data_IF_686871594848
#
_entry.id   IF_686871594848
#
_cell.length_a   1.000
_cell.length_b   1.000
_cell.length_c   1.000
_cell.angle_alpha   90.00
_cell.angle_beta   90.00
_cell.angle_gamma   90.00
#
_symmetry.space_group_name_H-M   'P 1'
#
loop_
_entity.id
_entity.type
_entity.pdbx_description
1 polymer ?
#
# COMPACT_ATOMS: atom_id res chain seq x y z
N UNK A 1 23.75 18.54 -6.67
CA UNK A 1 22.35 19.07 -7.05
C UNK A 1 21.43 19.62 -5.75
N UNK A 2 21.90 19.57 -4.54
CA UNK A 2 21.48 20.20 -3.00
C UNK A 2 22.03 21.93 -3.39
N UNK A 3 22.64 22.02 -3.78
CA UNK A 3 23.80 23.23 -3.89
C UNK A 3 23.43 24.27 -5.04
N UNK A 4 22.98 23.52 -6.32
CA UNK A 4 22.35 24.30 -7.43
C UNK A 4 23.77 24.47 -8.11
N UNK A 5 24.82 23.45 -7.77
CA UNK A 5 25.61 23.92 -8.63
C UNK A 5 26.34 23.08 -9.45
N UNK A 6 25.93 23.44 -11.14
CA UNK A 6 26.52 22.50 -11.94
C UNK A 6 27.48 21.81 -12.49
N UNK A 7 28.49 22.24 -11.16
CA UNK A 7 29.76 21.96 -11.95
C UNK A 7 30.54 20.53 -10.58
N UNK A 8 30.59 19.68 -10.92
CA UNK A 8 30.57 18.41 -10.31
C UNK A 8 32.09 17.87 -10.12
N UNK A 9 33.04 17.85 -9.15
CA UNK A 9 34.70 17.58 -9.35
C UNK A 9 34.31 16.01 -9.56
N UNK A 10 35.20 15.39 -10.47
CA UNK A 10 35.48 14.00 -10.69
C UNK A 10 36.77 13.30 -10.02
N UNK A 11 36.70 12.43 -9.43
CA UNK A 11 38.20 11.73 -9.13
C UNK A 11 39.61 11.90 -9.91
N UNK A 12 39.47 11.98 -10.94
CA UNK A 12 39.92 12.18 -12.15
C UNK A 12 40.91 13.47 -12.08
N UNK A 13 40.06 14.61 -11.26
CA UNK A 13 40.43 15.73 -11.31
C UNK A 13 39.66 17.11 -12.20
N UNK A 14 38.76 16.24 -13.22
CA UNK A 14 37.92 16.23 -14.28
C UNK A 14 36.89 17.18 -13.60
N UNK A 15 35.77 18.17 -14.04
CA UNK A 15 34.56 18.71 -13.63
C UNK A 15 33.63 18.03 -14.57
N UNK A 16 32.93 17.52 -14.40
CA UNK A 16 31.32 17.32 -14.89
C UNK A 16 30.33 18.31 -14.97
N UNK A 17 29.88 18.60 -15.83
CA UNK A 17 28.94 19.82 -16.34
C UNK A 17 27.52 18.96 -16.23
N UNK A 18 26.26 18.93 -14.90
CA UNK A 18 25.61 18.28 -14.85
C UNK A 18 23.96 19.60 -15.70
N UNK A 19 23.43 18.70 -16.89
CA UNK A 19 22.93 19.22 -17.07
C UNK A 19 21.64 20.02 -16.49
N UNK A 20 20.97 21.21 -16.85
CA UNK A 20 19.84 22.00 -16.33
C UNK A 20 18.72 20.97 -15.83
N UNK A 21 18.31 20.51 -17.02
CA UNK A 21 17.03 19.49 -17.18
C UNK A 21 17.11 18.16 -15.57
N UNK A 22 18.56 18.06 -15.60
CA UNK A 22 18.79 17.21 -14.37
C UNK A 22 18.30 17.35 -12.96
N UNK A 23 18.88 19.00 -12.62
CA UNK A 23 17.76 19.68 -11.33
C UNK A 23 16.59 19.72 -11.32
N UNK A 24 16.00 19.83 -12.68
CA UNK A 24 14.48 19.81 -12.26
C UNK A 24 13.95 18.72 -12.13
N UNK A 25 14.58 17.58 -12.71
CA UNK A 25 14.22 16.15 -12.75
C UNK A 25 14.15 15.37 -11.22
N UNK A 26 15.69 15.59 -11.03
CA UNK A 26 16.61 15.11 -9.41
C UNK A 26 16.16 15.96 -8.67
N UNK A 27 15.81 16.93 -8.36
CA UNK A 27 15.67 17.94 -7.47
C UNK A 27 15.26 17.17 -6.12
N UNK A 28 13.65 17.04 -6.19
CA UNK A 28 12.62 16.38 -5.23
C UNK A 28 13.53 14.79 -4.57
N UNK A 29 14.41 14.35 -5.27
CA UNK A 29 15.14 13.15 -5.30
C UNK A 29 16.40 13.40 -4.40
N UNK A 30 17.13 14.42 -4.52
CA UNK A 30 18.16 15.39 -3.63
C UNK A 30 17.94 15.68 -2.40
N UNK A 31 16.52 16.86 -2.22
CA UNK A 31 15.83 16.75 -1.01
C UNK A 31 15.35 15.63 -0.18
N UNK A 32 14.63 14.75 -0.85
CA UNK A 32 14.47 14.17 0.17
C UNK A 32 15.06 12.12 0.20
N UNK A 33 16.20 12.47 -0.24
CA UNK A 33 16.82 11.29 -0.36
C UNK A 33 17.83 11.64 0.38
N UNK A 34 18.13 10.61 1.19
CA UNK A 34 19.28 10.31 2.15
C UNK A 34 20.53 9.78 1.50
N UNK A 35 21.64 10.08 2.08
CA UNK A 35 23.15 9.34 0.98
C UNK A 35 23.30 8.29 2.02
N UNK A 36 23.38 7.33 1.33
CA UNK A 36 24.18 5.77 2.21
C UNK A 36 24.73 5.07 1.83
N UNK A 37 26.20 4.88 2.00
CA UNK A 37 27.39 4.12 1.36
C UNK A 37 27.19 4.30 -0.40
N UNK A 38 27.12 5.49 -0.86
CA UNK A 38 26.89 5.91 -2.40
C UNK A 38 25.72 5.73 -3.23
N UNK A 39 24.61 5.41 -2.40
CA UNK A 39 23.44 5.25 -2.69
C UNK A 39 22.41 6.09 -2.11
N UNK A 40 21.61 6.47 -2.88
CA UNK A 40 20.29 7.37 -2.41
C UNK A 40 19.27 6.49 -1.82
N UNK A 41 18.97 6.55 -0.26
CA UNK A 41 17.44 5.53 0.26
C UNK A 41 16.48 7.18 0.27
N UNK A 42 15.63 6.31 -0.18
CA UNK A 42 14.36 7.14 0.05
C UNK A 42 13.40 6.36 0.98
N UNK A 43 12.45 7.27 1.83
CA UNK A 43 11.50 6.85 2.85
C UNK A 43 10.46 5.84 1.66
N UNK A 44 9.53 5.20 2.13
CA UNK A 44 8.74 4.48 1.63
C UNK A 44 7.92 5.71 1.41
N UNK A 45 7.80 6.69 2.06
CA UNK A 45 6.49 7.35 2.13
C UNK A 45 6.25 8.28 0.59
N UNK A 46 7.66 8.98 0.22
CA UNK A 46 8.45 9.15 -0.84
C UNK A 46 7.95 8.69 -2.48
N UNK A 47 7.22 7.52 -2.45
CA UNK A 47 7.37 6.15 -3.14
C UNK A 47 6.92 7.62 -4.58
N UNK A 48 6.01 8.22 -4.76
CA UNK A 48 5.56 8.96 -5.82
C UNK A 48 6.66 9.71 -6.51
N UNK A 49 7.77 10.13 -5.76
CA UNK A 49 8.82 10.61 -6.49
C UNK A 49 9.36 9.68 -7.46
N UNK A 50 9.39 8.58 -7.29
CA UNK A 50 10.18 7.09 -8.34
C UNK A 50 8.95 7.15 -9.74
N UNK A 51 7.92 6.94 -9.46
CA UNK A 51 7.47 7.44 -10.89
C UNK A 51 7.74 8.36 -11.96
N UNK A 52 8.31 9.52 -11.57
CA UNK A 52 9.39 10.25 -12.50
C UNK A 52 10.91 9.11 -12.51
N UNK A 53 10.98 8.41 -12.39
CA UNK A 53 12.35 8.15 -13.00
C UNK A 53 11.90 6.33 -13.19
N UNK A 54 11.32 6.37 -14.22
CA UNK A 54 10.60 5.37 -15.05
C UNK A 54 11.50 3.87 -14.69
N UNK A 55 12.82 3.77 -14.47
CA UNK A 55 13.72 2.55 -13.92
C UNK A 55 14.25 2.09 -12.75
N UNK A 56 13.59 2.80 -12.04
CA UNK A 56 13.62 2.97 -10.22
C UNK A 56 12.94 1.76 -9.44
N UNK A 57 11.80 1.72 -9.77
CA UNK A 57 10.75 0.70 -9.50
C UNK A 57 11.32 -0.59 -8.71
N UNK A 58 11.27 -0.85 -7.30
CA UNK A 58 11.99 -2.32 -6.54
C UNK A 58 11.82 -3.07 -7.93
N UNK A 59 12.41 -4.29 -7.84
CA UNK A 59 12.45 -5.12 -8.55
C UNK A 59 10.97 -6.13 -8.11
N UNK A 60 10.83 -5.80 -6.87
CA UNK A 60 10.05 -6.82 -6.00
C UNK A 60 8.37 -6.03 -5.64
N UNK A 61 8.64 -5.16 -6.31
CA UNK A 61 7.18 -4.05 -6.61
C UNK A 61 5.73 -4.69 -6.94
N UNK A 62 4.75 -4.88 -6.49
CA UNK A 62 3.59 -5.53 -6.30
C UNK A 62 2.55 -4.23 -7.20
N UNK A 63 2.53 -4.61 -8.33
CA UNK A 63 1.27 -4.24 -9.37
C UNK A 63 0.60 -4.75 -10.27
N UNK A 64 -0.50 -4.46 -10.92
CA UNK A 64 -1.81 -5.05 -11.71
C UNK A 64 -2.26 -5.59 -10.87
N UNK A 65 -2.56 -6.02 -9.80
CA UNK A 65 -3.62 -6.65 -8.48
C UNK A 65 -5.07 -6.54 -9.53
N UNK A 66 -5.73 -7.66 -9.82
CA UNK A 66 -6.87 -7.69 -10.02
C UNK A 66 -7.73 -8.20 -8.77
N UNK A 67 -8.73 -7.23 -7.85
CA UNK A 67 -9.44 -7.66 -7.18
C UNK A 67 -10.53 -8.79 -7.50
N UNK A 68 -10.71 -9.60 -7.13
CA UNK A 68 -12.19 -10.49 -6.94
C UNK A 68 -13.21 -10.45 -5.85
N UNK A 69 -14.26 -9.87 -6.25
CA UNK A 69 -14.66 -9.59 -4.88
C UNK A 69 -15.29 -11.29 -4.00
N UNK A 70 -14.75 -11.40 -2.87
CA UNK A 70 -15.41 -11.94 -2.03
C UNK A 70 -16.76 -12.74 -1.97
N UNK A 71 -17.32 -13.49 -2.28
CA UNK A 71 -18.92 -13.70 -1.42
C UNK A 71 -18.81 -13.30 0.09
N UNK A 72 -17.88 -13.72 0.76
CA UNK A 72 -18.32 -12.81 1.93
C UNK A 72 -18.40 -11.01 1.98
N UNK A 73 -18.21 -10.50 1.08
CA UNK A 73 -18.69 -9.18 0.99
C UNK A 73 -19.83 -8.96 0.56
N UNK A 74 -20.98 -8.80 1.49
CA UNK A 74 -22.57 -8.27 1.07
C UNK A 74 -22.76 -7.49 0.38
N UNK A 75 -22.16 -6.95 -0.56
CA UNK A 75 -22.28 -6.03 -1.66
C UNK A 75 -21.49 -6.15 -2.81
N UNK A 76 -22.62 -5.49 -3.80
CA UNK A 76 -21.34 -5.40 -5.41
C UNK A 76 -21.00 -3.84 -5.11
N UNK A 77 -19.34 -4.23 -5.51
CA UNK A 77 -18.59 -2.95 -6.14
C UNK A 77 -19.05 -2.65 -7.41
N UNK A 78 -19.27 -0.93 -7.64
CA UNK A 78 -19.33 -0.25 -8.56
C UNK A 78 -17.54 -0.63 -9.40
N UNK A 79 -17.82 -0.30 -10.52
CA UNK A 79 -15.97 -0.36 -11.40
C UNK A 79 -14.98 0.44 -10.41
N UNK A 80 -15.33 1.50 -10.50
CA UNK A 80 -14.48 2.41 -9.72
C UNK A 80 -14.03 2.31 -8.19
N UNK A 81 -14.61 1.71 -7.88
CA UNK A 81 -14.73 1.28 -6.17
C UNK A 81 -13.74 0.07 -6.22
N UNK A 82 -13.97 -0.75 -7.15
CA UNK A 82 -13.30 -2.02 -7.55
C UNK A 82 -11.76 -1.50 -7.74
N UNK A 83 -11.43 -0.57 -8.76
CA UNK A 83 -10.43 -0.14 -8.76
C UNK A 83 -9.63 0.41 -7.81
N UNK A 84 -10.44 1.52 -6.77
CA UNK A 84 -9.88 1.71 -5.39
C UNK A 84 -9.43 0.73 -4.94
N UNK A 85 -10.27 -0.46 -4.86
CA UNK A 85 -9.32 -1.99 -3.67
C UNK A 85 -8.46 -2.47 -4.68
N UNK A 86 -8.34 -2.54 -5.43
CA UNK A 86 -6.90 -2.80 -6.52
C UNK A 86 -5.95 -1.95 -5.90
N UNK A 87 -6.10 -0.84 -6.25
CA UNK A 87 -5.38 0.16 -5.64
C UNK A 87 -5.04 0.08 -4.11
N UNK A 88 -5.74 0.01 -3.13
CA UNK A 88 -5.51 -0.05 -2.00
C UNK A 88 -5.02 -1.14 -1.53
N UNK A 89 -5.23 -2.65 -2.19
CA UNK A 89 -4.42 -4.06 -2.11
C UNK A 89 -2.90 -3.50 -2.42
N UNK A 90 -2.81 -3.19 -3.52
CA UNK A 90 -1.11 -3.19 -4.25
C UNK A 90 -0.19 -1.63 -3.09
N UNK A 91 -1.13 -0.96 -2.15
CA UNK A 91 -0.39 -0.24 -1.25
C UNK A 91 -0.24 -1.05 0.10
N UNK A 92 -0.93 -2.07 0.18
CA UNK A 92 -1.21 -2.90 1.31
C UNK A 92 0.30 -3.59 1.17
N UNK A 93 0.18 -4.54 -0.55
CA UNK A 93 1.61 -5.31 -0.83
C UNK A 93 2.76 -5.10 -0.66
N UNK A 94 2.77 -3.57 -0.85
CA UNK A 94 3.68 -2.69 -0.82
C UNK A 94 4.25 -1.95 0.34
N UNK A 95 3.41 -2.57 1.38
CA UNK A 95 3.89 -1.49 2.73
C UNK A 95 3.65 -0.46 2.84
N UNK A 96 2.94 0.11 2.31
CA UNK A 96 3.01 1.32 2.12
C UNK A 96 1.38 2.30 2.54
N UNK A 97 1.10 4.00 3.09
CA UNK A 97 0.42 4.31 3.61
C UNK A 97 -0.28 4.23 2.16
N UNK A 98 -1.87 4.32 2.19
CA UNK A 98 -2.65 4.96 1.14
C UNK A 98 -3.79 5.87 1.64
N UNK A 99 -4.60 7.15 0.84
CA UNK A 99 -5.06 8.00 1.25
C UNK A 99 -5.85 7.96 -0.03
N UNK A 100 -7.32 7.60 0.34
CA UNK A 100 -8.78 6.83 -0.23
C UNK A 100 -9.60 8.60 -0.26
N UNK A 101 -9.12 9.59 -1.39
CA UNK A 101 -9.95 10.67 -1.63
C UNK A 101 -10.78 11.14 -2.58
N UNK A 102 -11.59 9.89 -2.53
CA UNK A 102 -12.89 10.09 -2.91
C UNK A 102 -14.01 10.77 -2.43
N UNK A 103 -14.51 11.51 -3.50
CA UNK A 103 -15.47 12.73 -3.24
C UNK A 103 -16.82 11.84 -1.45
N UNK A 104 -17.52 12.49 -1.44
CA UNK A 104 -18.56 12.40 0.06
C UNK A 104 -19.50 11.33 -0.49
N UNK A 105 -19.74 10.12 0.01
CA UNK A 105 -21.12 9.34 -0.79
C UNK A 105 -20.74 7.97 -1.76
N UNK A 106 -18.96 7.85 -2.43
CA UNK A 106 -19.02 7.23 -3.10
C UNK A 106 -18.56 6.11 -2.42
N UNK A 107 -18.78 5.42 -1.17
CA UNK A 107 -18.21 4.11 -0.88
C UNK A 107 -17.28 3.96 -0.11
N UNK A 108 -16.79 4.99 0.18
CA UNK A 108 -14.92 5.14 0.65
C UNK A 108 -14.93 3.69 1.82
N UNK A 109 -16.11 3.57 2.77
CA UNK A 109 -16.28 2.55 3.66
C UNK A 109 -16.50 1.28 3.13
N UNK A 110 -17.30 0.70 2.30
CA UNK A 110 -17.69 -0.21 1.35
C UNK A 110 -15.91 -1.00 1.17
N UNK A 111 -15.33 0.44 0.25
CA UNK A 111 -13.83 0.08 -0.02
C UNK A 111 -12.73 -0.30 0.94
N UNK A 112 -12.87 0.14 2.03
CA UNK A 112 -11.84 -0.79 2.77
C UNK A 112 -12.41 -1.89 3.52
N UNK A 113 -13.65 -1.94 3.56
CA UNK A 113 -14.57 -3.26 4.11
C UNK A 113 -13.90 -4.41 3.25
N UNK A 114 -14.14 -4.14 1.75
CA UNK A 114 -13.69 -5.03 0.60
C UNK A 114 -12.24 -5.28 0.65
N UNK A 115 -11.30 -4.42 1.21
CA UNK A 115 -9.90 -4.42 1.16
C UNK A 115 -9.40 -5.02 2.50
N UNK A 116 -10.39 -5.16 3.59
CA UNK A 116 -10.08 -5.89 4.63
C UNK A 116 -10.73 -7.40 4.57
N UNK A 117 -11.69 -8.05 3.92
CA UNK A 117 -12.20 -8.75 3.65
C UNK A 117 -10.52 -9.42 2.22
N UNK A 118 -10.55 -9.24 1.74
CA UNK A 118 -9.48 -9.18 0.30
C UNK A 118 -8.05 -10.07 1.59
N UNK A 119 -7.53 -9.13 2.56
CA UNK A 119 -6.61 -9.69 3.40
C UNK A 119 -6.44 -10.95 3.93
N UNK A 120 -7.88 -10.40 4.72
CA UNK A 120 -7.65 -11.84 5.84
C UNK A 120 -8.02 -13.05 5.16
N UNK A 121 -8.96 -13.01 3.74
CA UNK A 121 -8.86 -14.25 3.08
C UNK A 121 -7.81 -14.45 2.71
N UNK A 122 -6.44 -13.73 2.46
CA UNK A 122 -5.49 -14.21 1.64
C UNK A 122 -4.60 -13.98 2.65
N UNK A 123 -4.72 -13.98 4.32
CA UNK A 123 -3.86 -14.55 5.64
C UNK A 123 -3.50 -15.92 5.57
N UNK A 124 -2.38 -16.15 5.38
CA UNK A 124 -1.58 -17.40 5.68
C UNK A 124 -2.00 -18.39 6.57
N UNK A 125 -2.74 -19.50 6.65
CA UNK A 125 -3.46 -20.62 7.63
C UNK A 125 -1.90 -20.40 8.65
N UNK A 126 -2.06 -20.03 10.01
CA UNK A 126 -1.40 -20.63 11.09
C UNK A 126 -0.42 -22.40 10.45
N UNK A 127 0.73 -21.85 10.24
CA UNK A 127 1.22 -23.09 10.37
C UNK A 127 1.87 -23.54 11.64
N UNK A 128 0.72 -24.13 12.69
CA UNK A 128 1.34 -24.86 13.51
C UNK A 128 1.47 -26.24 12.60
N UNK A 129 3.04 -26.35 13.29
CA UNK A 129 3.55 -27.76 13.11
C UNK A 129 2.47 -28.85 12.40
N UNK A 130 3.04 -29.11 10.99
CA UNK A 130 2.43 -29.98 10.67
C UNK A 130 1.61 -31.08 11.22
N UNK A 131 0.49 -31.52 10.89
CA UNK A 131 -0.57 -31.98 11.86
C UNK A 131 -0.45 -33.34 11.59
N UNK A 132 0.36 -34.15 12.58
CA UNK A 132 0.38 -35.72 12.79
C UNK A 132 -0.96 -36.14 12.86
N UNK A 133 -1.92 -35.94 12.93
CA UNK A 133 -3.52 -36.20 12.83
C UNK A 133 -4.42 -35.99 11.77
N UNK A 134 -5.04 -36.83 11.21
CA UNK A 134 -6.06 -35.86 9.91
C UNK A 134 -7.27 -35.42 10.74
N UNK A 135 -7.28 -35.47 12.21
CA UNK A 135 -8.29 -34.66 13.14
C UNK A 135 -8.21 -33.14 13.27
N UNK A 136 -6.69 -32.63 13.03
CA UNK A 136 -5.92 -31.63 13.52
C UNK A 136 -6.15 -30.66 12.05
N UNK A 137 -6.58 -31.32 10.61
CA UNK A 137 -6.82 -30.61 9.71
C UNK A 137 -8.11 -29.89 9.94
N UNK A 138 -8.98 -29.55 10.15
CA UNK A 138 -10.26 -29.14 10.58
C UNK A 138 -9.97 -28.24 11.61
N UNK A 139 -8.96 -27.25 11.85
CA UNK A 139 -8.58 -26.52 12.95
C UNK A 139 -7.51 -26.15 12.95
N UNK A 140 -7.09 -26.05 11.17
CA UNK A 140 -6.24 -25.02 10.73
C UNK A 140 -7.19 -23.29 11.48
N UNK A 141 -6.83 -22.68 11.96
CA UNK A 141 -7.33 -21.53 12.25
C UNK A 141 -6.49 -20.38 11.50
N UNK A 142 -6.78 -19.19 10.92
CA UNK A 142 -6.43 -18.28 10.25
C UNK A 142 -5.87 -17.15 11.35
N UNK A 143 -4.79 -17.02 11.34
CA UNK A 143 -4.74 -15.80 12.08
C UNK A 143 -5.22 -14.58 11.96
N UNK A 144 -6.64 -14.51 13.51
CA UNK A 144 -7.36 -13.17 13.29
C UNK A 144 -6.55 -11.81 12.22
N UNK A 145 -7.28 -11.49 11.66
CA UNK A 145 -6.69 -9.87 11.18
C UNK A 145 -7.12 -8.79 12.09
N UNK A 146 -5.83 -8.21 12.73
CA UNK A 146 -5.94 -7.19 13.35
C UNK A 146 -5.92 -5.52 12.92
N UNK A 147 -7.13 -5.22 12.86
CA UNK A 147 -7.26 -3.59 12.00
C UNK A 147 -7.77 -2.68 13.11
N UNK A 148 -7.03 -1.58 13.09
CA UNK A 148 -7.96 -0.46 14.14
C UNK A 148 -8.06 0.76 13.28
N UNK A 149 -9.55 0.72 13.21
CA UNK A 149 -10.15 2.24 12.70
C UNK A 149 -10.21 3.10 14.20
N UNK A 150 -9.87 4.54 13.35
CA UNK A 150 -9.39 5.50 14.42
C UNK A 150 -10.77 6.28 13.54
N UNK A 151 -11.49 6.71 14.54
CA UNK A 151 -12.92 7.51 13.71
C UNK A 151 -13.36 8.89 15.01
N UNK A 152 -13.74 9.63 14.32
CA UNK A 152 -14.72 10.64 15.27
C UNK A 152 -15.82 9.83 15.88
N UNK A 153 -16.46 10.28 16.76
CA UNK A 153 -17.57 9.45 17.95
C UNK A 153 -18.36 9.65 17.06
N UNK A 154 -19.47 10.39 16.49
CA UNK A 154 -20.20 10.45 15.81
C UNK A 154 -20.37 10.09 14.70
N UNK A 155 -19.53 8.76 14.19
CA UNK A 155 -19.28 7.96 12.95
C UNK A 155 -19.20 6.65 13.56
N UNK A 156 -19.13 6.45 14.82
CA UNK A 156 -18.64 5.17 15.08
C UNK A 156 -19.97 4.03 14.95
N UNK A 157 -21.18 4.67 15.21
CA UNK A 157 -22.69 4.15 15.04
C UNK A 157 -22.58 3.56 13.61
N UNK A 158 -22.56 4.63 12.60
CA UNK A 158 -22.56 4.50 11.06
C UNK A 158 -21.33 3.32 10.83
N UNK A 159 -20.22 3.42 11.11
CA UNK A 159 -19.15 2.32 10.47
C UNK A 159 -19.92 0.98 11.54
N UNK A 160 -20.13 0.98 12.17
CA UNK A 160 -20.41 -0.49 13.19
C UNK A 160 -21.72 -1.39 12.17
N UNK A 161 -23.12 -0.31 11.53
CA UNK A 161 -23.97 -0.69 11.38
C UNK A 161 -23.12 -1.03 9.56
N UNK A 162 -22.50 -0.84 9.08
CA UNK A 162 -22.02 -1.05 7.49
C UNK A 162 -20.98 -2.13 7.71
N UNK A 163 -20.49 -2.33 8.87
CA UNK A 163 -19.86 -3.74 9.13
C UNK A 163 -20.89 -4.55 9.19
N UNK A 164 -21.60 -4.78 9.73
CA UNK A 164 -22.69 -5.86 9.88
C UNK A 164 -23.14 -5.95 8.63
N UNK A 165 -23.71 -4.63 7.92
CA UNK A 165 -24.39 -5.23 6.79
C UNK A 165 -23.62 -5.97 5.73
N UNK A 166 -22.14 -5.13 5.40
CA UNK A 166 -21.32 -5.49 4.21
C UNK A 166 -20.28 -6.71 4.69
N UNK A 167 -20.12 -6.97 6.10
CA UNK A 167 -19.13 -7.18 6.65
C UNK A 167 -19.42 -8.34 7.70
N UNK A 168 -20.67 -8.71 7.52
CA UNK A 168 -20.64 -9.54 8.95
C UNK A 168 -19.75 -10.58 9.31
N UNK A 169 -18.73 -10.63 8.91
CA UNK A 169 -17.99 -11.75 9.21
C UNK A 169 -16.64 -11.23 10.13
N UNK A 170 -16.90 -10.00 9.97
CA UNK A 170 -15.57 -9.29 10.73
C UNK A 170 -15.94 -9.06 12.26
N UNK A 171 -15.42 -9.45 13.17
CA UNK A 171 -15.86 -9.15 14.50
C UNK A 171 -15.06 -8.05 14.59
N UNK A 172 -15.82 -7.03 15.36
CA UNK A 172 -15.49 -5.65 16.01
C UNK A 172 -16.25 -5.16 17.42
#
# INVERSE_FOLDING_TARGET
LRENNPLYPLPDGSWLVIPKEWFARYERLAKFGQEHQGKIRLARSHYALLDTLAEAKPKEWVSGIHYQPSPRLKASLRPYQREGVEWLLEHYHNQMGACLADDMGLGKTLQILAMLIAVHDTYPLKQTDFPTDIFQLGQMQREPLKALIVLPSSLIFNWYEEIKRFAPQLSC
#
